data_IF_455738918083
#
_entry.id   IF_455738918083
#
_cell.length_a   1.000
_cell.length_b   1.000
_cell.length_c   1.000
_cell.angle_alpha   90.00
_cell.angle_beta   90.00
_cell.angle_gamma   90.00
#
_symmetry.space_group_name_H-M   'P 1'
#
loop_
_entity.id
_entity.type
_entity.pdbx_description
1 polymer ?
#
# COMPACT_ATOMS: atom_id res chain seq x y z
N UNK A 1 51.07 -10.62 -37.11
CA UNK A 1 49.69 -10.62 -37.65
C UNK A 1 49.03 -9.60 -36.22
N UNK A 2 48.21 -8.37 -36.30
CA UNK A 2 48.21 -7.57 -34.84
C UNK A 2 46.95 -6.93 -34.98
N UNK A 3 45.69 -8.05 -34.24
CA UNK A 3 44.55 -7.82 -34.22
C UNK A 3 44.50 -6.26 -33.10
N UNK A 4 44.12 -5.83 -34.12
CA UNK A 4 43.48 -3.92 -33.84
C UNK A 4 42.12 -3.94 -32.82
N UNK A 5 42.05 -3.73 -31.96
CA UNK A 5 41.38 -3.85 -30.53
C UNK A 5 40.49 -2.42 -30.58
N UNK A 6 39.28 -2.96 -31.57
CA UNK A 6 38.58 -1.20 -31.80
C UNK A 6 37.97 -1.11 -30.49
N UNK A 7 37.84 -0.04 -29.89
CA UNK A 7 37.67 0.65 -28.94
C UNK A 7 36.47 1.22 -29.63
N UNK A 8 35.36 0.28 -28.64
CA UNK A 8 33.79 1.17 -28.91
C UNK A 8 33.96 2.41 -27.99
N UNK A 9 33.58 3.49 -28.87
CA UNK A 9 33.05 5.17 -28.47
C UNK A 9 31.77 4.67 -27.70
N UNK A 10 31.60 4.28 -26.47
CA UNK A 10 30.29 4.84 -25.96
C UNK A 10 29.86 6.28 -26.39
N UNK A 11 28.73 6.57 -27.04
CA UNK A 11 28.37 7.72 -27.09
C UNK A 11 27.49 8.44 -26.18
N UNK A 12 28.06 9.73 -25.67
CA UNK A 12 27.82 9.98 -24.34
C UNK A 12 26.68 10.19 -24.03
N UNK A 13 25.76 9.88 -25.40
CA UNK A 13 24.06 10.14 -25.36
C UNK A 13 23.40 9.02 -24.96
N UNK A 14 24.34 7.60 -24.99
CA UNK A 14 23.83 6.22 -24.27
C UNK A 14 23.90 6.41 -22.75
N UNK A 15 24.97 7.17 -22.60
CA UNK A 15 25.24 7.56 -20.66
C UNK A 15 23.92 8.04 -20.24
N UNK A 16 24.08 9.38 -20.98
CA UNK A 16 22.49 9.96 -20.42
C UNK A 16 21.32 9.36 -20.29
N UNK A 17 21.24 8.42 -20.98
CA UNK A 17 19.76 7.54 -21.20
C UNK A 17 19.72 6.52 -20.23
N UNK A 18 21.02 6.40 -19.70
CA UNK A 18 21.15 5.31 -18.67
C UNK A 18 20.98 5.90 -17.26
N UNK A 19 21.36 6.83 -17.20
CA UNK A 19 21.64 7.69 -15.84
C UNK A 19 20.05 8.35 -15.34
N UNK A 20 18.80 8.58 -16.15
CA UNK A 20 17.71 9.00 -16.07
C UNK A 20 16.66 7.53 -15.49
N UNK A 21 17.41 6.38 -15.89
CA UNK A 21 16.69 4.81 -15.12
C UNK A 21 16.87 4.97 -14.05
N UNK A 22 17.91 5.20 -12.85
CA UNK A 22 18.11 5.46 -11.60
C UNK A 22 17.35 5.58 -10.56
N UNK A 23 16.78 6.73 -10.61
CA UNK A 23 16.10 7.79 -10.25
C UNK A 23 14.19 7.42 -10.48
N UNK A 24 14.21 6.35 -10.87
CA UNK A 24 12.32 5.91 -10.63
C UNK A 24 11.80 5.85 -9.25
N UNK A 25 12.33 5.87 -8.29
CA UNK A 25 11.51 5.47 -7.03
C UNK A 25 11.63 6.67 -6.19
N UNK A 26 10.14 6.81 -5.67
CA UNK A 26 9.91 8.06 -4.91
C UNK A 26 10.23 7.65 -3.64
N UNK A 27 11.60 8.15 -2.61
CA UNK A 27 11.55 7.92 -1.69
C UNK A 27 10.94 8.24 -0.51
N UNK A 28 9.90 7.53 0.07
CA UNK A 28 8.74 7.90 1.25
C UNK A 28 10.57 7.84 2.59
N UNK A 29 10.42 8.81 2.99
CA UNK A 29 10.79 8.86 4.59
C UNK A 29 10.03 7.80 5.38
N UNK A 30 11.04 7.14 6.72
CA UNK A 30 10.35 6.08 6.98
C UNK A 30 10.23 7.16 8.71
N UNK A 31 9.55 7.77 8.68
CA UNK A 31 9.38 9.01 10.21
C UNK A 31 8.78 7.78 11.09
N UNK A 32 10.15 8.01 12.35
CA UNK A 32 9.16 7.45 13.41
C UNK A 32 8.41 8.91 14.30
N UNK A 33 6.99 8.00 13.98
CA UNK A 33 5.89 8.98 15.03
C UNK A 33 5.83 8.44 16.34
N UNK A 34 4.41 9.08 16.90
CA UNK A 34 3.96 9.23 18.30
C UNK A 34 2.68 8.03 18.17
N UNK A 35 2.25 6.97 17.03
CA UNK A 35 1.07 6.49 17.02
C UNK A 35 1.29 5.52 17.68
N UNK A 36 2.33 4.47 17.87
CA UNK A 36 2.50 3.15 18.51
C UNK A 36 2.69 2.99 20.17
N UNK A 37 2.12 2.60 20.65
CA UNK A 37 2.47 1.65 22.32
C UNK A 37 3.67 1.40 22.42
N UNK A 38 4.68 0.97 21.76
CA UNK A 38 6.11 0.83 21.95
C UNK A 38 7.30 1.16 20.20
N UNK A 39 7.99 1.67 20.65
CA UNK A 39 9.11 1.56 19.54
C UNK A 39 10.01 0.99 19.57
N UNK A 40 10.06 0.02 21.38
CA UNK A 40 11.28 -0.63 21.94
C UNK A 40 11.56 -1.98 20.87
N UNK A 41 12.76 -2.18 20.72
CA UNK A 41 13.19 -3.85 19.72
C UNK A 41 12.81 -3.62 18.46
N UNK A 42 12.37 -2.43 17.99
CA UNK A 42 11.85 -2.68 16.48
C UNK A 42 13.14 -2.86 15.55
N UNK A 43 13.72 -3.92 14.76
CA UNK A 43 14.86 -3.98 13.74
C UNK A 43 14.35 -3.69 12.19
N UNK A 44 14.85 -3.07 11.68
CA UNK A 44 15.15 -2.61 10.25
C UNK A 44 14.47 -4.05 9.51
N UNK A 45 14.06 -3.56 8.39
CA UNK A 45 13.80 -4.61 7.28
C UNK A 45 13.46 -4.18 6.63
N UNK A 46 13.37 -4.43 5.17
CA UNK A 46 13.77 -3.69 3.91
C UNK A 46 12.88 -4.81 2.89
N UNK A 47 11.81 -4.57 2.29
CA UNK A 47 11.36 -5.09 1.05
C UNK A 47 12.16 -4.65 -0.32
N UNK A 48 11.53 -5.18 -1.51
CA UNK A 48 12.29 -4.84 -2.81
C UNK A 48 11.58 -3.24 -2.86
N UNK A 49 10.54 -3.30 -2.05
CA UNK A 49 10.09 -1.95 -2.46
C UNK A 49 9.08 -0.78 -1.63
N UNK A 50 9.63 -1.54 -0.32
CA UNK A 50 8.87 -0.89 0.64
C UNK A 50 10.15 -0.86 1.86
N UNK A 51 10.20 0.44 2.68
CA UNK A 51 11.11 0.39 4.00
C UNK A 51 10.61 0.25 5.09
N UNK A 52 10.71 -0.63 5.75
CA UNK A 52 10.44 -1.06 7.43
C UNK A 52 11.11 -1.03 8.66
N UNK A 53 11.03 -0.84 9.78
CA UNK A 53 10.82 -1.33 11.02
C UNK A 53 9.91 -2.21 11.78
N UNK A 54 10.46 -3.35 12.05
CA UNK A 54 9.49 -4.03 12.83
C UNK A 54 9.50 -4.75 13.62
N UNK A 55 8.47 -4.90 14.86
CA UNK A 55 9.11 -6.43 16.17
C UNK A 55 7.71 -7.04 15.82
N UNK A 56 7.68 -8.44 16.17
CA UNK A 56 6.72 -9.20 16.04
C UNK A 56 7.40 -10.55 17.85
N UNK A 57 6.46 -10.70 18.26
CA UNK A 57 6.46 -11.75 19.14
C UNK A 57 5.21 -13.10 18.12
N UNK A 58 6.08 -14.04 17.90
CA UNK A 58 5.25 -15.21 16.79
C UNK A 58 4.01 -16.06 17.65
N UNK A 59 4.52 -15.87 19.06
CA UNK A 59 3.79 -17.26 19.88
C UNK A 59 2.36 -16.47 19.99
N UNK A 60 1.91 -15.47 20.13
CA UNK A 60 0.88 -14.96 20.84
C UNK A 60 0.26 -14.88 19.33
N UNK A 61 0.73 -14.18 18.87
CA UNK A 61 0.16 -13.97 16.85
C UNK A 61 -0.53 -15.45 16.70
N UNK A 62 0.30 -16.73 16.43
CA UNK A 62 0.41 -17.72 16.26
C UNK A 62 -1.18 -18.06 17.12
N UNK A 63 -1.22 -18.57 18.15
CA UNK A 63 -2.99 -18.37 19.20
C UNK A 63 -3.81 -17.86 18.86
N UNK A 64 -3.72 -16.55 18.53
CA UNK A 64 -4.93 -15.74 18.57
C UNK A 64 -5.45 -16.54 17.07
N UNK A 65 -7.42 -15.97 17.40
CA UNK A 65 -8.06 -16.68 16.22
C UNK A 65 -9.00 -15.03 16.01
N UNK A 66 -9.29 -14.63 16.68
CA UNK A 66 -9.48 -13.32 16.72
C UNK A 66 -9.15 -12.12 16.42
N UNK A 67 -9.60 -10.81 15.79
CA UNK A 67 -8.77 -9.81 15.14
C UNK A 67 -10.00 -8.56 15.30
N UNK A 68 -9.66 -7.54 16.03
CA UNK A 68 -10.85 -6.23 16.38
C UNK A 68 -9.96 -5.22 15.10
N UNK A 69 -10.19 -4.63 14.54
CA UNK A 69 -10.01 -3.57 13.38
C UNK A 69 -10.01 -2.36 14.09
N UNK A 70 -9.44 -1.60 14.37
CA UNK A 70 -9.78 0.02 14.67
C UNK A 70 -9.58 0.77 13.55
N UNK A 71 -10.59 1.86 13.06
CA UNK A 71 -10.51 2.60 12.24
C UNK A 71 -9.20 3.17 12.03
N UNK A 72 -8.61 3.36 11.12
CA UNK A 72 -7.32 4.16 10.84
C UNK A 72 -7.22 5.46 11.37
N UNK A 73 -6.20 5.83 11.96
CA UNK A 73 -6.29 7.55 11.76
C UNK A 73 -5.35 7.85 11.02
N UNK A 74 -4.98 9.20 10.50
CA UNK A 74 -4.10 10.31 10.53
C UNK A 74 -4.08 11.31 11.26
N UNK A 75 -2.36 11.17 11.26
CA UNK A 75 -1.25 11.90 11.99
C UNK A 75 -0.58 12.68 10.71
N UNK A 76 -0.98 13.32 9.93
CA UNK A 76 -0.42 14.33 8.56
C UNK A 76 -0.49 15.33 9.03
N UNK A 77 0.31 16.33 9.35
CA UNK A 77 0.77 17.73 10.28
C UNK A 77 -0.16 18.55 8.96
N UNK A 78 -0.41 19.71 8.70
CA UNK A 78 -0.88 20.56 8.22
C UNK A 78 -0.26 20.81 6.84
N UNK A 79 -0.92 19.06 6.00
CA UNK A 79 -1.14 18.72 5.12
C UNK A 79 -1.78 19.48 3.86
N UNK A 80 -1.43 20.74 2.88
CA UNK A 80 -2.79 20.68 2.18
C UNK A 80 -3.85 19.71 1.27
N UNK A 81 -3.79 18.97 1.83
CA UNK A 81 -5.01 17.39 1.33
C UNK A 81 -6.28 17.89 1.81
N UNK A 82 -7.31 17.12 1.11
CA UNK A 82 -8.47 17.17 1.44
C UNK A 82 -9.01 16.50 2.78
N UNK A 83 -9.60 16.86 3.96
CA UNK A 83 -10.09 15.68 4.84
C UNK A 83 -10.84 14.63 3.98
N UNK A 84 -11.63 14.51 3.14
CA UNK A 84 -12.20 13.19 2.33
C UNK A 84 -10.79 12.38 1.81
N UNK A 85 -9.77 12.98 1.08
CA UNK A 85 -8.90 12.24 0.53
C UNK A 85 -8.27 11.37 1.50
N UNK A 86 -8.17 12.58 2.97
CA UNK A 86 -7.21 11.59 3.86
C UNK A 86 -8.20 10.25 4.61
N UNK A 87 -9.66 10.62 4.65
CA UNK A 87 -10.13 9.59 5.08
C UNK A 87 -10.62 8.32 3.70
N UNK A 88 -10.21 8.73 2.83
CA UNK A 88 -10.59 7.81 1.17
C UNK A 88 -9.06 6.84 1.40
N UNK A 89 -8.10 7.25 1.99
CA UNK A 89 -6.81 6.41 1.76
C UNK A 89 -7.02 5.72 3.44
N UNK A 90 -7.32 5.87 4.55
CA UNK A 90 -7.55 5.34 5.68
C UNK A 90 -8.75 4.23 5.76
N UNK A 91 -9.45 5.02 4.63
CA UNK A 91 -10.93 3.36 4.76
C UNK A 91 -10.47 2.85 3.69
N UNK A 92 -9.29 2.68 2.51
CA UNK A 92 -9.05 1.91 1.80
C UNK A 92 -8.09 1.11 2.94
N UNK A 93 -6.74 1.52 3.66
CA UNK A 93 -6.22 0.86 4.82
C UNK A 93 -7.28 -0.48 5.32
N UNK A 94 -8.00 0.22 6.58
CA UNK A 94 -9.31 -0.57 7.08
C UNK A 94 -9.13 -1.51 6.07
N UNK A 95 -10.08 -1.48 5.00
CA UNK A 95 -10.87 -2.38 4.38
C UNK A 95 -9.80 -3.63 3.76
N UNK A 96 -8.72 -3.01 3.21
CA UNK A 96 -7.23 -3.84 2.63
C UNK A 96 -6.91 -4.45 3.84
N UNK A 97 -6.90 -4.08 5.25
CA UNK A 97 -6.51 -4.78 6.38
C UNK A 97 -7.50 -6.15 6.77
N UNK A 98 -9.01 -5.49 6.64
CA UNK A 98 -9.47 -6.62 7.15
C UNK A 98 -10.40 -7.93 6.04
N UNK A 99 -9.83 -7.25 4.65
CA UNK A 99 -9.86 -8.58 3.62
C UNK A 99 -8.39 -9.22 3.78
N UNK A 100 -7.48 -8.92 4.13
CA UNK A 100 -6.54 -9.42 4.35
C UNK A 100 -6.00 -10.46 5.80
N UNK A 101 -6.49 -9.96 7.03
CA UNK A 101 -6.42 -10.52 8.03
C UNK A 101 -7.63 -11.91 7.91
N UNK A 102 -8.61 -11.50 7.13
CA UNK A 102 -9.83 -12.46 6.95
C UNK A 102 -9.24 -14.27 6.75
N UNK A 103 -8.18 -14.00 5.88
CA UNK A 103 -7.37 -15.71 5.54
C UNK A 103 -7.35 -16.60 6.93
N UNK A 104 -7.54 -15.78 7.97
CA UNK A 104 -7.04 -16.54 9.12
C UNK A 104 -7.67 -16.55 10.35
N UNK A 105 -7.57 -15.23 10.82
CA UNK A 105 -8.55 -14.85 12.10
C UNK A 105 -9.95 -14.55 11.50
N UNK A 106 -10.96 -14.76 12.79
CA UNK A 106 -12.59 -13.78 12.63
C UNK A 106 -12.24 -12.77 13.15
N UNK A 107 -12.37 -11.93 11.77
CA UNK A 107 -12.46 -10.25 12.36
C UNK A 107 -13.87 -10.20 13.03
N UNK A 108 -13.57 -9.43 13.58
CA UNK A 108 -15.07 -9.40 15.29
C UNK A 108 -15.58 -7.85 15.01
N UNK A 109 -16.91 -7.61 15.74
CA UNK A 109 -17.41 -6.39 15.60
C UNK A 109 -16.64 -5.34 16.40
N UNK A 110 -16.43 -4.21 16.42
CA UNK A 110 -16.06 -3.41 17.68
C UNK A 110 -16.50 -3.23 18.68
N UNK A 111 -17.80 -3.65 19.41
CA UNK A 111 -18.48 -3.86 20.49
C UNK A 111 -18.03 -5.39 20.97
N UNK A 112 -17.09 -6.04 20.71
CA UNK A 112 -16.90 -7.71 20.55
C UNK A 112 -15.44 -7.57 21.22
N UNK A 113 -15.35 -8.55 22.06
CA UNK A 113 -13.47 -9.09 22.27
C UNK A 113 -13.03 -9.44 21.49
N UNK A 114 -11.66 -9.44 21.11
CA UNK A 114 -10.87 -10.04 20.39
C UNK A 114 -9.39 -10.22 20.95
N UNK A 115 -8.75 -11.54 20.33
CA UNK A 115 -7.33 -12.03 20.75
C UNK A 115 -6.78 -10.64 20.68
N UNK A 116 -6.63 -10.02 19.52
CA UNK A 116 -6.08 -8.81 18.84
C UNK A 116 -6.51 -7.45 18.50
N UNK A 117 -6.09 -6.62 19.07
CA UNK A 117 -6.39 -5.48 18.56
C UNK A 117 -5.73 -4.72 17.30
N UNK A 118 -5.71 -4.60 16.29
CA UNK A 118 -5.18 -3.59 15.45
C UNK A 118 -5.39 -2.17 15.42
N UNK A 119 -4.52 -1.68 15.71
CA UNK A 119 -4.25 -0.15 15.33
C UNK A 119 -3.85 0.24 14.41
N UNK A 120 -3.84 1.27 12.98
CA UNK A 120 -3.31 1.54 12.25
C UNK A 120 -3.51 3.60 12.34
N UNK A 121 -2.66 3.79 11.70
CA UNK A 121 -1.80 5.67 11.53
C UNK A 121 -1.32 5.73 10.06
N UNK A 122 -2.23 6.44 9.58
CA UNK A 122 -1.17 7.47 8.32
C UNK A 122 -0.58 8.73 9.06
N UNK A 123 0.85 8.27 8.93
CA UNK A 123 1.90 9.01 9.74
C UNK A 123 2.45 10.21 8.58
N UNK A 124 2.26 10.18 7.01
CA UNK A 124 2.76 10.34 5.64
C UNK A 124 2.20 9.96 4.49
N UNK A 125 2.03 11.32 3.71
CA UNK A 125 1.61 11.20 2.57
C UNK A 125 2.27 12.18 1.17
N UNK A 126 2.78 11.62 0.67
CA UNK A 126 3.79 11.66 -0.31
C UNK A 126 2.67 12.31 -1.57
N UNK A 127 2.39 13.46 -1.83
CA UNK A 127 1.68 14.20 -2.70
C UNK A 127 1.80 13.41 -4.09
N UNK A 128 0.95 12.85 -4.71
CA UNK A 128 1.28 12.58 -6.67
C UNK A 128 0.78 13.64 -7.19
N UNK A 129 1.88 14.00 -8.21
CA UNK A 129 1.47 15.26 -8.98
C UNK A 129 0.77 14.84 -10.53
N UNK A 130 -0.67 15.58 -9.91
CA UNK A 130 -1.62 15.01 -11.15
C UNK A 130 -1.50 15.35 -12.59
N UNK A 131 -0.69 16.26 -13.05
CA UNK A 131 -0.43 16.84 -14.52
C UNK A 131 0.58 15.34 -14.52
N UNK A 132 1.39 15.02 -14.56
CA UNK A 132 2.54 14.26 -14.46
C UNK A 132 1.53 12.85 -14.21
N UNK A 133 1.15 12.22 -13.28
CA UNK A 133 0.00 11.10 -13.98
C UNK A 133 -1.01 11.38 -14.94
N UNK A 134 -1.32 12.50 -15.48
CA UNK A 134 -2.29 12.74 -16.70
C UNK A 134 -1.68 12.28 -18.21
N UNK A 135 -0.06 13.02 -17.84
CA UNK A 135 0.30 12.77 -19.01
C UNK A 135 1.14 11.10 -18.94
N UNK A 136 1.32 10.71 -17.99
CA UNK A 136 1.64 8.77 -17.82
C UNK A 136 -0.12 8.29 -18.40
N UNK A 137 -0.99 8.56 -18.06
CA UNK A 137 -2.15 8.05 -18.70
C UNK A 137 -2.32 8.10 -20.22
N UNK A 138 -2.11 9.14 -20.20
CA UNK A 138 -1.91 9.68 -22.28
C UNK A 138 -1.20 8.96 -22.80
N UNK A 139 -0.09 9.25 -22.36
CA UNK A 139 1.20 8.04 -23.27
C UNK A 139 0.86 6.68 -22.96
N UNK A 140 0.60 6.01 -21.62
CA UNK A 140 -0.37 4.71 -21.57
C UNK A 140 -1.97 4.36 -22.65
N UNK A 141 -2.31 5.23 -23.08
CA UNK A 141 -3.82 4.81 -23.77
C UNK A 141 -3.24 5.46 -25.34
N UNK A 142 -2.12 6.23 -25.71
CA UNK A 142 -2.13 6.29 -27.05
C UNK A 142 -0.77 5.12 -27.34
N UNK A 143 -0.25 4.41 -26.83
CA UNK A 143 0.60 3.19 -26.82
C UNK A 143 -0.24 2.32 -27.20
N UNK A 144 -1.50 1.98 -26.31
CA UNK A 144 -2.48 0.59 -26.36
C UNK A 144 -3.24 1.40 -27.74
N UNK A 145 -3.37 2.21 -28.11
CA UNK A 145 -4.28 2.68 -29.45
C UNK A 145 -3.52 2.35 -30.51
N UNK A 146 -1.96 2.27 -30.31
CA UNK A 146 -0.79 2.63 -31.88
C UNK A 146 -0.70 0.89 -32.01
N UNK A 147 -1.81 0.07 -30.93
CA UNK A 147 -1.51 -1.45 -31.41
C UNK A 147 -0.03 -1.85 -30.29
N UNK A 148 0.57 -1.21 -29.80
CA UNK A 148 1.68 -1.08 -28.97
C UNK A 148 1.70 -2.42 -27.70
N UNK A 149 1.46 -3.85 -28.08
CA UNK A 149 1.00 -4.34 -27.21
C UNK A 149 2.14 -4.20 -25.62
N UNK A 150 2.93 -3.62 -25.80
CA UNK A 150 3.71 -3.42 -24.30
C UNK A 150 3.24 -2.16 -23.14
N UNK A 151 3.12 -2.89 -22.47
CA UNK A 151 2.90 -1.72 -21.12
C UNK A 151 3.94 -0.56 -20.89
N UNK A 152 3.54 0.35 -21.17
CA UNK A 152 4.14 1.51 -21.02
C UNK A 152 4.40 2.39 -19.46
N UNK A 153 6.21 2.12 -19.23
CA UNK A 153 5.68 2.28 -17.94
C UNK A 153 5.44 3.99 -17.43
N UNK A 154 5.01 4.38 -16.14
CA UNK A 154 5.03 5.58 -16.17
C UNK A 154 6.29 6.63 -16.29
N UNK A 155 5.93 7.84 -16.51
CA UNK A 155 6.73 8.97 -16.15
C UNK A 155 7.56 8.81 -14.58
N UNK A 156 8.65 8.73 -14.38
CA UNK A 156 9.40 8.97 -13.53
C UNK A 156 9.11 10.16 -12.21
N UNK A 157 8.42 10.72 -12.67
CA UNK A 157 8.51 12.36 -12.38
C UNK A 157 7.13 12.69 -11.25
N UNK A 158 6.71 13.36 -9.85
CA UNK A 158 5.56 13.27 -9.54
C UNK A 158 5.27 12.19 -8.98
N UNK A 159 5.52 11.04 -8.79
CA UNK A 159 5.20 10.02 -7.81
C UNK A 159 5.50 9.87 -6.78
N UNK A 160 3.64 10.03 -5.97
CA UNK A 160 3.40 10.31 -4.55
C UNK A 160 3.97 9.07 -4.03
N UNK A 161 3.55 8.60 -2.67
CA UNK A 161 4.03 7.79 -1.41
C UNK A 161 3.06 7.53 -0.40
N UNK A 162 3.00 6.58 0.38
CA UNK A 162 2.23 6.68 1.77
C UNK A 162 3.52 5.73 2.96
N UNK A 163 3.11 6.67 4.00
CA UNK A 163 3.94 5.61 5.15
C UNK A 163 2.79 5.81 6.07
N UNK A 164 3.16 4.53 7.31
CA UNK A 164 1.89 3.92 7.85
C UNK A 164 2.96 3.51 9.01
N UNK A 165 2.52 3.57 10.55
CA UNK A 165 2.89 3.08 11.44
C UNK A 165 1.28 2.16 11.91
N UNK A 166 1.72 1.05 11.98
CA UNK A 166 0.74 0.08 13.10
C UNK A 166 0.97 -1.05 13.45
N UNK A 167 0.21 -1.27 14.79
CA UNK A 167 0.46 -2.28 16.05
C UNK A 167 -0.47 -3.54 15.74
N UNK A 168 -0.51 -4.93 16.58
CA UNK A 168 -1.68 -5.44 17.10
C UNK A 168 -1.31 -5.35 18.50
N UNK A 169 -2.14 -5.01 19.27
CA UNK A 169 -1.98 -5.15 20.87
C UNK A 169 -3.41 -6.49 20.92
N UNK A 170 -3.06 -7.34 22.49
CA UNK A 170 -3.60 -8.19 22.66
C UNK A 170 -4.71 -7.34 23.87
N UNK A 171 -5.28 -8.22 24.52
CA UNK A 171 -6.82 -7.70 25.34
C UNK A 171 -5.81 -6.84 26.67
N UNK A 172 -4.58 -6.74 26.79
CA UNK A 172 -3.87 -6.76 28.10
C UNK A 172 -3.35 -5.29 27.57
N UNK A 173 -3.33 -4.74 26.31
CA UNK A 173 -2.66 -3.76 25.94
C UNK A 173 -1.47 -3.83 25.51
N UNK A 174 -1.38 -5.19 25.52
CA UNK A 174 0.16 -5.65 25.67
C UNK A 174 1.05 -5.81 23.87
N UNK A 175 2.07 -5.05 23.61
CA UNK A 175 2.29 -4.81 21.99
C UNK A 175 2.87 -6.25 21.51
N UNK A 176 1.92 -7.03 20.31
CA UNK A 176 2.39 -7.98 20.32
C UNK A 176 2.99 -7.86 18.91
N UNK A 177 3.15 -7.42 17.83
CA UNK A 177 3.56 -6.99 16.60
C UNK A 177 3.83 -5.18 16.49
N UNK A 178 4.46 -4.63 15.90
CA UNK A 178 4.54 -3.48 15.66
C UNK A 178 5.32 -3.11 14.19
N UNK A 179 5.28 -1.96 13.01
CA UNK A 179 5.30 -2.15 12.04
C UNK A 179 5.31 -0.84 11.75
N UNK A 180 6.51 -0.05 11.38
CA UNK A 180 6.94 1.50 10.62
C UNK A 180 6.87 0.82 8.85
N UNK A 181 6.29 1.32 8.47
CA UNK A 181 6.55 0.98 7.13
C UNK A 181 6.29 2.53 5.77
N UNK A 182 6.99 2.31 4.78
CA UNK A 182 7.05 3.34 4.02
C UNK A 182 7.34 2.81 2.42
N UNK A 183 6.43 3.18 1.70
CA UNK A 183 6.51 2.81 0.06
C UNK A 183 6.23 3.85 -0.79
N UNK A 184 7.35 4.29 -1.66
CA UNK A 184 7.13 5.18 -2.60
C UNK A 184 6.14 4.26 -4.05
N UNK A 185 5.42 5.00 -4.81
CA UNK A 185 4.96 4.44 -6.42
C UNK A 185 5.99 4.45 -7.13
N UNK A 186 5.91 3.52 -7.63
CA UNK A 186 6.86 3.47 -8.90
C UNK A 186 6.65 2.97 -10.27
N UNK A 187 7.54 3.32 -11.10
CA UNK A 187 7.23 3.17 -13.10
C UNK A 187 6.07 2.46 -13.30
N UNK A 188 6.51 0.75 -12.60
CA UNK A 188 6.42 0.09 -13.85
C UNK A 188 5.19 -1.15 -12.54
N UNK A 189 4.56 -1.02 -11.49
CA UNK A 189 3.77 -1.60 -10.81
C UNK A 189 2.35 -1.00 -10.33
N UNK A 190 2.67 0.77 -9.70
CA UNK A 190 1.84 1.40 -9.51
C UNK A 190 1.38 2.31 -10.85
N UNK A 191 -0.26 1.86 -10.95
CA UNK A 191 -0.81 2.97 -11.91
C UNK A 191 -1.00 4.31 -12.03
N UNK A 192 -0.92 5.13 -12.63
CA UNK A 192 -1.27 6.17 -12.52
C UNK A 192 -2.51 6.33 -12.31
N UNK A 193 -2.88 7.91 -11.38
CA UNK A 193 -4.34 8.21 -11.25
C UNK A 193 -4.12 9.57 -10.95
N UNK A 194 -5.36 10.27 -11.56
CA UNK A 194 -5.25 11.77 -11.59
C UNK A 194 -6.14 12.37 -10.33
N UNK A 195 -5.09 11.93 -9.19
CA UNK A 195 -5.42 12.42 -7.96
C UNK A 195 -4.05 12.90 -6.97
N UNK A 196 -4.65 14.01 -6.18
CA UNK A 196 -3.43 13.89 -5.03
C UNK A 196 -2.91 12.95 -4.41
N UNK A 197 -3.90 11.94 -3.82
CA UNK A 197 -3.71 10.96 -3.12
C UNK A 197 -4.11 9.25 -3.54
N UNK A 198 -3.98 9.59 -5.31
CA UNK A 198 -3.79 8.60 -6.03
C UNK A 198 -2.68 7.25 -5.65
N UNK A 199 -1.46 7.64 -5.60
CA UNK A 199 -0.11 6.87 -5.06
C UNK A 199 -0.86 6.39 -4.06
N UNK A 200 -1.07 6.85 -2.60
CA UNK A 200 -0.95 6.95 -1.23
C UNK A 200 -2.41 5.59 -1.52
N UNK A 201 -3.48 6.24 -1.79
CA UNK A 201 -4.87 5.12 -1.49
C UNK A 201 -4.45 3.88 -2.66
N UNK A 202 -3.55 3.34 -3.40
CA UNK A 202 -3.06 2.58 -4.04
C UNK A 202 -1.96 1.33 -3.37
N UNK A 203 -1.10 2.17 -2.66
CA UNK A 203 -0.54 1.54 -1.89
C UNK A 203 -0.80 1.14 -0.80
N UNK A 204 -2.17 1.61 -0.26
CA UNK A 204 -2.97 1.13 0.92
C UNK A 204 -3.11 -0.46 0.87
N UNK A 205 -3.39 -0.61 -0.37
CA UNK A 205 -3.42 -2.81 -0.32
C UNK A 205 -2.76 -3.11 -0.13
N UNK A 206 -0.83 -2.37 -0.32
CA UNK A 206 0.66 -3.19 -0.22
C UNK A 206 1.09 -3.10 1.00
N UNK A 207 0.48 -2.00 1.93
CA UNK A 207 0.67 -2.19 3.21
C UNK A 207 -0.26 -3.30 4.01
N UNK A 208 -1.50 -3.30 3.82
CA UNK A 208 -2.56 -4.33 4.28
C UNK A 208 -1.52 -5.62 4.31
N UNK A 209 -1.26 -6.02 3.02
CA UNK A 209 -0.63 -6.93 2.86
C UNK A 209 0.88 -7.84 3.31
N UNK A 210 1.67 -6.48 3.53
CA UNK A 210 3.04 -7.21 4.13
C UNK A 210 2.36 -6.97 5.73
N UNK A 211 1.40 -6.00 6.37
CA UNK A 211 1.41 -6.10 7.84
C UNK A 211 0.29 -7.31 7.88
N UNK A 212 -0.82 -7.86 7.37
CA UNK A 212 -1.54 -8.63 7.43
C UNK A 212 -0.74 -10.24 7.61
N UNK A 213 0.04 -9.97 6.62
CA UNK A 213 1.54 -11.34 6.30
C UNK A 213 2.32 -11.52 7.61
N UNK A 214 2.84 -10.26 7.91
CA UNK A 214 3.27 -10.03 9.21
C UNK A 214 2.43 -11.22 10.36
N UNK A 215 1.38 -10.39 10.71
CA UNK A 215 0.39 -11.20 11.87
C UNK A 215 -0.15 -12.88 11.48
N UNK A 216 -0.39 -13.25 10.33
CA UNK A 216 -0.93 -14.34 9.85
C UNK A 216 0.38 -15.24 9.95
N UNK A 217 1.65 -15.57 9.81
CA UNK A 217 3.02 -15.87 9.77
C UNK A 217 3.97 -15.55 11.10
N UNK A 218 3.35 -14.62 12.15
CA UNK A 218 4.24 -14.49 13.23
C UNK A 218 6.27 -13.97 12.74
N UNK A 219 6.36 -13.85 11.88
CA UNK A 219 7.41 -13.31 11.07
C UNK A 219 7.40 -12.27 10.53
N UNK A 220 8.96 -11.61 9.96
CA UNK A 220 9.29 -10.93 8.88
C UNK A 220 8.27 -10.97 7.67
N UNK A 221 7.56 -9.78 7.17
CA UNK A 221 6.64 -10.29 5.96
C UNK A 221 7.86 -10.38 4.87
N UNK A 222 8.87 -9.46 5.00
CA UNK A 222 10.12 -9.79 3.35
C UNK A 222 10.79 -10.37 3.40
N UNK A 223 10.72 -11.48 4.07
CA UNK A 223 11.68 -13.05 4.29
C UNK A 223 11.14 -14.26 4.01
N UNK A 224 11.10 -14.77 2.61
CA UNK A 224 10.17 -15.80 2.24
C UNK A 224 9.72 -15.28 0.63
N UNK A 225 9.18 -16.18 -0.01
CA UNK A 225 8.43 -16.36 -0.77
C UNK A 225 7.03 -15.43 -0.73
N UNK A 226 6.80 -14.88 -1.75
CA UNK A 226 5.36 -14.00 -1.87
C UNK A 226 4.32 -15.01 -2.11
N UNK A 227 3.26 -14.83 -1.14
CA UNK A 227 2.09 -15.62 -0.83
C UNK A 227 1.07 -15.44 -2.23
N UNK A 228 0.27 -16.86 -2.32
CA UNK A 228 -0.74 -16.83 -3.45
C UNK A 228 -1.89 -16.01 -3.03
N UNK A 229 -2.37 -14.92 -3.78
CA UNK A 229 -4.04 -14.38 -2.73
C UNK A 229 -4.70 -15.59 -2.77
N UNK A 230 -5.35 -15.48 -1.37
CA UNK A 230 -6.58 -16.89 -1.57
C UNK A 230 -7.75 -16.06 -2.08
N UNK A 231 -8.70 -17.06 -2.69
CA UNK A 231 -9.98 -16.88 -3.49
C UNK A 231 -10.35 -15.58 -2.63
N UNK A 232 -10.95 -16.03 -1.46
CA UNK A 232 -11.48 -14.94 -0.93
C UNK A 232 -10.80 -13.28 -1.12
N UNK A 233 -9.77 -13.28 -1.36
CA UNK A 233 -9.30 -11.70 -1.37
C UNK A 233 -8.98 -11.44 -2.70
N UNK A 234 -9.17 -12.51 -3.91
CA UNK A 234 -9.70 -12.40 -5.02
C UNK A 234 -11.25 -11.46 -5.14
N UNK A 235 -11.64 -12.37 -4.66
CA UNK A 235 -13.50 -12.11 -4.76
C UNK A 235 -13.48 -11.05 -4.05
N UNK A 236 -12.61 -10.77 -2.94
CA UNK A 236 -13.06 -9.24 -2.50
C UNK A 236 -12.32 -7.67 -3.31
N UNK A 237 -11.40 -8.22 -3.95
CA UNK A 237 -10.83 -7.26 -4.89
C UNK A 237 -11.68 -6.82 -6.19
N UNK A 238 -12.74 -7.41 -6.34
CA UNK A 238 -13.71 -7.86 -7.48
C UNK A 238 -14.71 -6.96 -6.70
N UNK A 239 -14.45 -6.43 -5.74
CA UNK A 239 -16.42 -5.71 -5.07
C UNK A 239 -16.98 -6.91 -4.51
N UNK A 240 -16.59 -8.00 -4.04
CA UNK A 240 -17.63 -9.06 -3.71
C UNK A 240 -17.40 -9.01 -2.11
N UNK A 241 -18.61 -9.22 -1.44
CA UNK A 241 -19.16 -9.09 -0.02
C UNK A 241 -17.93 -9.94 0.67
N UNK A 242 -17.62 -8.91 1.64
CA UNK A 242 -16.14 -9.65 2.66
C UNK A 242 -16.85 -10.59 3.44
N UNK A 243 -16.10 -11.42 4.19
CA UNK A 243 -15.81 -12.71 4.65
C UNK A 243 -16.52 -12.44 6.11
N UNK A 244 -16.58 -11.24 6.56
CA UNK A 244 -17.09 -11.10 7.89
C UNK A 244 -17.75 -9.86 7.93
N UNK A 245 -18.93 -9.96 8.60
CA UNK A 245 -19.65 -8.76 8.24
C UNK A 245 -19.28 -7.19 9.12
N UNK A 246 -18.44 -7.58 10.13
CA UNK A 246 -17.99 -6.56 10.79
C UNK A 246 -16.60 -5.95 9.69
N UNK A 247 -16.28 -6.36 8.76
CA UNK A 247 -15.56 -5.55 7.74
C UNK A 247 -16.93 -4.73 6.89
N UNK A 248 -17.98 -5.09 6.78
CA UNK A 248 -18.65 -4.11 6.23
C UNK A 248 -19.09 -2.55 6.60
N UNK A 249 -18.36 -2.62 7.79
CA UNK A 249 -18.19 -0.91 8.45
C UNK A 249 -17.36 -0.17 7.82
N UNK A 250 -16.20 -0.82 6.60
CA UNK A 250 -15.39 -0.19 5.94
C UNK A 250 -15.64 -0.35 4.12
N UNK A 251 -17.16 -0.43 3.96
CA UNK A 251 -17.62 -0.62 2.58
C UNK A 251 -17.05 -1.96 1.66
N UNK A 252 -17.03 -1.67 0.72
CA UNK A 252 -16.74 -2.56 -0.05
C UNK A 252 -15.48 -2.19 -1.39
N UNK A 253 -15.04 -2.87 -2.11
CA UNK A 253 -13.48 -2.59 -2.85
C UNK A 253 -14.86 -2.18 -4.18
N UNK A 254 -13.80 -1.18 -4.86
CA UNK A 254 -14.67 -0.48 -6.46
C UNK A 254 -14.67 -1.39 -7.22
N UNK A 255 -14.40 -2.78 -7.03
CA UNK A 255 -14.30 -4.15 -7.81
C UNK A 255 -13.68 -3.15 -9.28
N UNK A 256 -14.68 -4.29 -10.12
CA UNK A 256 -13.93 -3.97 -11.62
C UNK A 256 -14.44 -2.39 -12.51
N UNK A 257 -15.29 -1.69 -11.88
CA UNK A 257 -15.39 -0.36 -12.11
C UNK A 257 -14.35 0.03 -11.68
N UNK A 258 -13.53 0.37 -10.15
CA UNK A 258 -12.48 1.12 -10.10
C UNK A 258 -11.28 -0.04 -10.65
N UNK A 259 -11.18 -0.69 -11.14
CA UNK A 259 -10.20 -1.68 -11.96
C UNK A 259 -10.05 -0.78 -13.43
N UNK A 260 -11.11 -0.57 -14.01
CA UNK A 260 -11.61 -0.01 -15.33
C UNK A 260 -11.20 1.36 -15.26
N UNK A 261 -11.58 2.25 -14.06
CA UNK A 261 -11.60 3.64 -13.34
C UNK A 261 -9.77 3.49 -13.35
N UNK A 262 -9.08 3.06 -12.78
CA UNK A 262 -7.68 2.95 -12.80
C UNK A 262 -7.02 2.64 -14.06
N UNK A 263 -7.23 2.21 -14.79
CA UNK A 263 -6.55 1.77 -16.26
C UNK A 263 -6.86 3.26 -16.96
N UNK A 264 -7.68 3.74 -16.69
CA UNK A 264 -7.90 5.18 -17.55
C UNK A 264 -7.40 6.24 -16.39
N UNK A 265 -6.64 6.22 -15.50
CA UNK A 265 -6.51 6.60 -14.83
C UNK A 265 -7.28 7.68 -13.51
N UNK A 266 -8.26 7.44 -13.37
CA UNK A 266 -9.36 8.02 -12.97
C UNK A 266 -9.02 8.24 -11.61
N UNK A 267 -9.63 9.25 -10.96
CA UNK A 267 -9.22 9.70 -9.45
C UNK A 267 -10.46 8.13 -8.58
N UNK A 268 -9.84 8.17 -7.32
CA UNK A 268 -10.35 7.08 -6.53
C UNK A 268 -11.73 7.26 -5.88
N UNK A 269 -11.84 8.44 -5.70
CA UNK A 269 -13.22 9.05 -5.28
C UNK A 269 -14.45 9.31 -6.29
N UNK A 270 -14.24 8.72 -7.56
CA UNK A 270 -14.92 8.38 -8.58
C UNK A 270 -15.95 7.18 -8.17
N UNK A 271 -14.96 6.27 -7.94
CA UNK A 271 -15.50 4.58 -7.67
C UNK A 271 -15.66 4.04 -5.85
N UNK A 272 -14.68 4.41 -5.59
CA UNK A 272 -15.04 4.29 -4.27
C UNK A 272 -15.56 5.33 -2.97
N UNK A 273 -16.24 5.08 -2.68
CA UNK A 273 -17.40 5.96 -1.93
C UNK A 273 -17.11 6.19 -0.52
N UNK A 274 -15.69 5.25 -0.20
CA UNK A 274 -15.18 5.01 1.84
C UNK A 274 -16.42 3.78 2.52
N UNK A 275 -16.30 4.25 3.33
CA UNK A 275 -16.61 3.64 4.41
C UNK A 275 -18.62 3.93 4.57
N UNK A 276 -19.55 3.18 4.63
CA UNK A 276 -20.74 3.87 4.99
C UNK A 276 -20.90 4.65 5.85
N UNK A 277 -21.21 5.95 5.76
CA UNK A 277 -21.26 6.91 7.22
C UNK A 277 -22.98 6.14 7.85
N UNK A 278 -22.24 5.29 8.88
CA UNK A 278 -23.91 5.25 9.57
C UNK A 278 -24.03 6.29 10.17
N UNK A 279 -25.26 6.91 9.78
CA UNK A 279 -26.08 7.94 10.38
C UNK A 279 -26.78 7.42 11.62
#
# INVERSE_FOLDING_TARGET
MILKLRRLEMRPRAALCAALWLSACTSVPLPQGTSLSSYAGMSPSTGILAKARLRVDPAPLLAAQTVRIVPTATQIGSSGFDPKDLALVANAVDRALCTDLSDRFQVVAPSLPADLIVHATVTDIVATNRTAAAGSVVASLGASVAGLGVPVPRLPIGLGGLAIEAEAVDKDSSQKAAMLWSRGANIITTKARVSTVGDAYSLSSAFAADFSRMLLKGKDPFKGMPAIPSMQRLRASLGGDPKYDACKAFGTAPGLPGMVAARFGLPPTWTDKGAAVSR
#
